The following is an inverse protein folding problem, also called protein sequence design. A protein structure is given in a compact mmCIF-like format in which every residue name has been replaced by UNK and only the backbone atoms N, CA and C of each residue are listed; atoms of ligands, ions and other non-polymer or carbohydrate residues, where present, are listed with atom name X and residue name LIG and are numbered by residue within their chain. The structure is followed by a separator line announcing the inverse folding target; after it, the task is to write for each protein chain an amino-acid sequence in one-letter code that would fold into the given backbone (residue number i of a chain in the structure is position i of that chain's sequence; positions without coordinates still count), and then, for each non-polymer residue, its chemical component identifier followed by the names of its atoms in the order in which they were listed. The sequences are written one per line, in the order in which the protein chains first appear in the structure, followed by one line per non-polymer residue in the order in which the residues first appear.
data_IF_204794926152
#
_entry.id   IF_204794926152
#
_cell.length_a   1.000
_cell.length_b   1.000
_cell.length_c   1.000
_cell.angle_alpha   90.00
_cell.angle_beta   90.00
_cell.angle_gamma   90.00
#
_symmetry.space_group_name_H-M   'P 1'
#
loop_
_entity.id
_entity.type
_entity.pdbx_description
1 polymer ?
#
# COMPACT_ATOMS: atom_id res chain seq x y z
N UNK A 1 22.76 11.58 -8.28
CA UNK A 1 21.24 11.25 -8.87
C UNK A 1 20.89 11.34 -7.73
N UNK A 2 19.94 12.69 -6.95
CA UNK A 2 18.95 12.36 -6.19
C UNK A 2 17.69 11.89 -7.26
N UNK A 3 17.76 10.98 -7.18
CA UNK A 3 16.41 10.46 -7.79
C UNK A 3 15.05 11.52 -6.85
N UNK A 4 14.53 12.13 -7.83
CA UNK A 4 13.07 12.92 -7.58
C UNK A 4 12.02 11.69 -7.12
N UNK A 5 11.55 11.60 -6.32
CA UNK A 5 10.48 10.65 -5.81
C UNK A 5 9.28 10.85 -6.45
N UNK A 6 8.90 10.08 -7.29
CA UNK A 6 7.34 10.52 -8.38
C UNK A 6 6.14 10.78 -7.34
N UNK A 7 5.88 11.85 -7.92
CA UNK A 7 4.71 12.94 -7.28
C UNK A 7 3.32 12.18 -7.38
N UNK A 8 2.31 11.98 -6.37
CA UNK A 8 1.10 11.48 -6.83
C UNK A 8 0.47 12.37 -7.72
N UNK A 9 -0.04 11.89 -8.67
CA UNK A 9 -0.70 12.78 -9.92
C UNK A 9 -2.19 13.31 -8.81
N UNK A 10 -2.68 14.20 -9.03
CA UNK A 10 -3.85 14.81 -8.51
C UNK A 10 -4.80 14.78 -9.28
N UNK A 11 -6.15 14.68 -8.44
CA UNK A 11 -7.63 14.00 -9.23
C UNK A 11 -7.95 15.01 -10.38
N UNK A 12 -7.92 16.24 -10.84
CA UNK A 12 -8.24 17.52 -11.30
C UNK A 12 -6.77 17.08 -12.56
N UNK A 13 -5.73 16.30 -12.73
CA UNK A 13 -4.79 16.05 -13.69
C UNK A 13 -5.37 15.58 -14.87
N UNK A 14 -5.20 16.33 -15.94
CA UNK A 14 -6.02 15.95 -17.18
C UNK A 14 -5.67 13.82 -17.54
N UNK A 15 -4.62 13.68 -16.99
CA UNK A 15 -4.15 11.93 -17.18
C UNK A 15 -5.39 11.30 -16.33
N UNK A 16 -5.24 11.70 -14.85
CA UNK A 16 -6.44 11.16 -14.14
C UNK A 16 -8.25 11.74 -14.70
N UNK A 17 -8.24 12.34 -15.20
CA UNK A 17 -9.37 13.11 -15.58
C UNK A 17 -10.00 12.20 -17.32
N UNK A 18 -8.91 12.24 -17.96
CA UNK A 18 -9.04 11.47 -19.26
C UNK A 18 -9.57 9.78 -19.29
N UNK A 19 -8.51 9.32 -18.40
CA UNK A 19 -8.29 7.97 -17.49
C UNK A 19 -9.99 7.47 -17.10
N UNK A 20 -10.48 8.68 -16.41
CA UNK A 20 -11.92 8.45 -15.51
C UNK A 20 -12.50 8.33 -16.32
N UNK A 21 -12.94 8.91 -17.56
CA UNK A 21 -13.50 9.50 -18.54
C UNK A 21 -13.58 8.10 -19.56
N UNK A 22 -12.42 7.35 -19.90
CA UNK A 22 -12.23 5.78 -20.47
C UNK A 22 -12.95 4.97 -19.94
N UNK A 23 -12.87 4.96 -18.39
CA UNK A 23 -12.93 3.69 -17.30
C UNK A 23 -14.33 4.16 -17.31
N UNK A 24 -15.21 4.79 -17.14
CA UNK A 24 -16.95 4.90 -17.50
C UNK A 24 -17.14 4.64 -19.01
N UNK A 25 -16.48 5.49 -20.10
CA UNK A 25 -17.50 5.22 -20.91
C UNK A 25 -17.20 4.06 -22.01
N UNK A 26 -16.17 2.81 -22.04
CA UNK A 26 -15.62 2.21 -22.21
C UNK A 26 -16.28 0.79 -22.35
N UNK A 27 -17.34 0.09 -23.04
CA UNK A 27 -17.66 -1.41 -22.68
C UNK A 27 -17.31 -2.22 -22.53
N UNK A 28 -17.28 -3.30 -21.57
CA UNK A 28 -16.84 -4.00 -21.41
C UNK A 28 -17.26 -5.43 -22.67
N UNK A 29 -16.75 -6.57 -22.28
CA UNK A 29 -16.77 -7.83 -23.30
C UNK A 29 -18.32 -8.20 -23.96
N UNK A 30 -19.42 -8.60 -22.61
CA UNK A 30 -20.43 -8.48 -22.71
C UNK A 30 -21.72 -6.88 -23.16
N UNK A 31 -20.95 -5.90 -23.58
CA UNK A 31 -21.75 -4.94 -24.80
C UNK A 31 -21.66 -3.87 -23.36
N UNK A 32 -21.76 -4.10 -21.77
CA UNK A 32 -22.49 -3.12 -20.79
C UNK A 32 -21.09 -2.65 -20.43
N UNK A 33 -21.52 -1.31 -19.82
CA UNK A 33 -20.38 -0.17 -19.09
C UNK A 33 -20.18 -0.82 -18.00
N UNK A 34 -18.87 -0.50 -16.82
CA UNK A 34 -18.96 -0.86 -15.83
C UNK A 34 -19.55 -0.07 -15.07
N UNK A 35 -20.54 0.12 -13.42
CA UNK A 35 -21.11 1.10 -12.81
C UNK A 35 -20.06 1.64 -12.02
N UNK A 36 -19.38 2.31 -12.81
CA UNK A 36 -18.20 3.64 -11.89
C UNK A 36 -18.81 5.01 -12.30
N UNK A 37 -19.34 5.44 -11.19
CA UNK A 37 -20.15 6.91 -11.89
C UNK A 37 -19.33 7.80 -11.32
N UNK A 38 -19.61 9.22 -11.78
CA UNK A 38 -18.53 10.38 -11.75
C UNK A 38 -18.74 10.88 -9.85
N UNK A 39 -17.63 10.97 -8.73
CA UNK A 39 -16.32 10.87 -9.35
C UNK A 39 -15.98 9.46 -9.32
N UNK A 40 -15.94 8.45 -8.83
CA UNK A 40 -15.27 7.50 -8.73
C UNK A 40 -14.62 7.03 -10.02
N UNK A 41 -15.12 7.43 -10.58
CA UNK A 41 -14.17 6.62 -11.86
C UNK A 41 -12.55 7.54 -11.97
N UNK A 42 -12.79 8.87 -11.69
CA UNK A 42 -11.44 9.56 -11.43
C UNK A 42 -10.71 9.05 -10.15
N UNK A 43 -11.29 8.43 -8.47
CA UNK A 43 -10.92 7.88 -8.06
C UNK A 43 -9.78 6.78 -8.62
N UNK A 44 -10.86 5.58 -9.09
CA UNK A 44 -9.86 4.80 -9.28
C UNK A 44 -8.75 5.11 -10.80
N UNK A 45 -9.29 6.09 -11.61
CA UNK A 45 -8.16 6.69 -12.03
C UNK A 45 -6.79 6.91 -11.48
N UNK A 46 -6.70 7.34 -10.87
CA UNK A 46 -5.88 8.20 -9.93
C UNK A 46 -4.86 7.08 -9.03
N UNK A 47 -5.66 6.41 -9.04
CA UNK A 47 -5.27 4.96 -8.15
C UNK A 47 -4.33 3.92 -9.08
N UNK A 48 -4.91 3.70 -10.19
CA UNK A 48 -4.29 2.90 -11.07
C UNK A 48 -2.84 3.77 -11.37
N UNK A 49 -3.10 4.87 -11.93
CA UNK A 49 -1.78 6.30 -12.66
C UNK A 49 -0.55 5.98 -11.71
N UNK A 50 -1.02 6.59 -10.67
CA UNK A 50 -0.10 6.26 -9.28
C UNK A 50 0.34 4.86 -9.19
N UNK A 51 -0.52 3.60 -9.19
CA UNK A 51 0.54 2.62 -9.11
C UNK A 51 0.88 2.40 -10.29
N UNK A 52 0.74 2.52 -11.51
CA UNK A 52 2.16 2.27 -12.66
C UNK A 52 3.12 3.23 -12.27
N UNK A 53 3.18 4.35 -11.46
CA UNK A 53 4.54 4.95 -11.25
C UNK A 53 5.13 4.61 -9.79
N UNK A 54 4.40 3.68 -9.36
CA UNK A 54 5.06 3.08 -7.93
C UNK A 54 4.73 3.75 -6.78
N UNK A 55 3.57 4.02 -6.79
CA UNK A 55 3.32 4.23 -5.72
C UNK A 55 1.48 3.93 -5.24
N UNK A 56 1.96 3.37 -4.28
CA UNK A 56 0.23 2.67 -3.32
C UNK A 56 -0.51 3.74 -2.60
N UNK A 57 -2.10 3.96 -2.09
CA UNK A 57 -2.09 4.11 -1.11
C UNK A 57 -2.20 3.42 -0.08
N UNK A 58 -1.68 4.08 0.94
CA UNK A 58 -1.56 3.54 2.73
C UNK A 58 -2.68 3.98 3.37
N UNK A 59 -3.89 3.00 3.59
CA UNK A 59 -4.52 3.53 4.59
C UNK A 59 -4.51 3.74 5.76
N UNK A 60 -3.08 3.80 6.28
CA UNK A 60 -2.10 4.02 7.71
C UNK A 60 -2.25 5.57 7.76
N UNK A 61 -1.37 6.07 6.69
CA UNK A 61 -0.40 7.14 6.93
C UNK A 61 -1.90 8.24 6.17
N UNK A 62 -2.90 7.57 5.27
CA UNK A 62 -3.58 8.35 4.55
C UNK A 62 -3.05 8.97 3.58
N UNK A 63 -2.14 8.47 2.51
CA UNK A 63 -1.00 9.04 1.85
C UNK A 63 -0.69 8.14 0.42
N UNK A 64 -0.51 8.37 -0.38
CA UNK A 64 0.31 7.74 -1.31
C UNK A 64 2.19 7.92 -1.32
N UNK A 65 2.63 5.92 -0.80
CA UNK A 65 3.60 5.92 -0.42
C UNK A 65 4.63 4.97 -1.61
N UNK A 66 5.92 4.89 -1.61
CA UNK A 66 6.27 4.49 -2.34
C UNK A 66 5.77 2.37 -2.64
N UNK A 67 5.56 1.78 -3.84
CA UNK A 67 5.44 0.57 -3.95
C UNK A 67 6.32 -0.61 -3.11
N UNK A 68 7.48 -0.15 -3.16
CA UNK A 68 9.06 -0.90 -2.57
C UNK A 68 8.51 -0.86 -0.82
N UNK A 69 7.97 0.17 -0.41
CA UNK A 69 7.55 0.55 1.04
C UNK A 69 6.19 -0.28 1.50
N UNK A 70 6.02 -0.42 0.65
CA UNK A 70 4.34 -1.11 1.19
C UNK A 70 4.98 -2.69 0.88
N UNK A 71 5.45 -3.19 -0.06
CA UNK A 71 5.76 -4.81 -0.38
C UNK A 71 6.90 -4.96 1.08
N UNK A 72 7.66 -4.28 0.74
CA UNK A 72 8.48 -4.26 2.17
C UNK A 72 7.49 -4.08 3.78
N UNK A 73 6.60 -4.14 3.75
CA UNK A 73 5.49 -4.07 5.19
C UNK A 73 5.26 -6.10 5.54
N UNK A 74 5.08 -6.67 6.09
CA UNK A 74 5.29 -7.35 6.50
C UNK A 74 3.59 -7.39 6.70
N UNK A 75 2.72 -8.71 5.96
CA UNK A 75 1.63 -8.74 6.32
C UNK A 75 1.21 -9.89 7.21
N UNK A 76 -0.01 -9.33 8.38
CA UNK A 76 -0.02 -10.11 9.17
C UNK A 76 0.03 -11.45 9.11
N UNK A 77 -0.49 -12.33 8.12
CA UNK A 77 -0.65 -13.59 7.90
C UNK A 77 0.90 -14.32 7.87
N UNK A 78 2.04 -13.17 7.13
CA UNK A 78 2.93 -13.67 7.54
C UNK A 78 3.86 -13.61 9.03
N UNK A 79 3.53 -13.34 9.93
CA UNK A 79 4.24 -13.58 10.81
C UNK A 79 4.09 -14.44 12.15
N UNK A 80 4.57 -14.97 12.88
CA UNK A 80 4.52 -15.41 14.36
C UNK A 80 5.12 -14.91 15.33
N UNK A 81 3.71 -14.85 15.98
CA UNK A 81 3.85 -14.30 17.60
C UNK A 81 4.21 -15.11 18.61
N UNK A 82 4.84 -14.66 19.36
CA UNK A 82 5.60 -15.65 20.86
C UNK A 82 4.94 -14.64 21.71
N UNK A 83 4.94 -15.34 22.67
CA UNK A 83 4.47 -14.84 24.15
C UNK A 83 5.35 -15.22 25.02
N UNK A 84 6.70 -13.89 25.10
CA UNK A 84 7.82 -14.80 26.38
C UNK A 84 7.37 -14.35 27.42
N UNK A 85 7.45 -15.12 28.35
CA UNK A 85 7.33 -14.76 29.96
C UNK A 85 6.20 -13.94 30.36
N UNK A 86 4.94 -14.07 29.55
CA UNK A 86 4.10 -13.22 29.88
C UNK A 86 4.21 -11.53 30.12
N UNK A 87 5.05 -11.26 29.87
CA UNK A 87 5.30 -9.58 29.63
C UNK A 87 6.11 -9.07 28.40
N UNK A 88 6.31 -9.64 27.37
CA UNK A 88 7.14 -9.53 25.94
C UNK A 88 6.33 -10.14 24.77
N UNK A 89 6.04 -9.32 23.84
CA UNK A 89 5.63 -10.00 22.67
C UNK A 89 6.62 -10.39 22.03
N UNK A 90 6.97 -11.18 21.46
CA UNK A 90 7.86 -11.47 20.09
C UNK A 90 7.30 -11.55 18.94
N UNK A 91 7.49 -11.30 17.93
CA UNK A 91 6.64 -10.83 16.27
C UNK A 91 8.20 -11.13 15.71
N UNK A 92 8.14 -12.29 14.64
CA UNK A 92 8.72 -12.70 13.51
C UNK A 92 8.01 -13.20 12.31
N UNK A 93 8.91 -12.60 11.06
CA UNK A 93 8.42 -12.27 10.08
C UNK A 93 9.12 -14.02 9.62
N UNK A 94 8.07 -14.56 9.07
CA UNK A 94 8.07 -15.77 8.50
C UNK A 94 8.85 -15.60 7.27
N UNK A 95 9.08 -14.80 6.55
CA UNK A 95 9.54 -14.87 5.14
C UNK A 95 11.10 -14.61 5.45
N UNK A 96 11.82 -13.38 6.09
CA UNK A 96 13.14 -12.58 5.87
C UNK A 96 13.74 -13.18 7.53
N UNK A 97 12.62 -14.22 8.44
CA UNK A 97 13.71 -14.56 9.67
C UNK A 97 13.95 -13.20 10.63
N UNK A 98 13.47 -12.05 10.38
CA UNK A 98 13.58 -10.81 11.02
C UNK A 98 12.53 -11.13 12.22
N UNK A 99 13.45 -10.67 13.69
CA UNK A 99 12.41 -10.32 14.65
C UNK A 99 12.52 -9.31 15.81
N UNK A 100 11.52 -8.69 15.88
CA UNK A 100 11.46 -7.78 17.10
C UNK A 100 10.24 -8.53 18.31
N UNK A 101 10.85 -7.12 19.45
CA UNK A 101 10.30 -7.94 20.82
C UNK A 101 9.88 -6.61 21.10
N UNK A 102 8.62 -6.69 21.95
CA UNK A 102 8.06 -4.82 22.40
C UNK A 102 7.09 -5.52 23.75
N UNK A 103 6.86 -4.46 24.29
CA UNK A 103 6.20 -4.94 25.39
C UNK A 103 4.38 -4.81 25.48
N UNK A 104 4.29 -4.63 24.52
CA UNK A 104 3.14 -5.49 23.41
C UNK A 104 2.83 -5.61 21.46
N UNK A 105 2.00 -6.19 21.72
CA UNK A 105 1.97 -6.64 19.94
C UNK A 105 1.77 -5.71 19.31
N UNK A 106 1.37 -4.40 19.61
CA UNK A 106 1.59 -3.51 18.65
C UNK A 106 2.94 -2.89 18.59
N UNK A 107 3.63 -2.40 19.69
CA UNK A 107 5.06 -2.26 19.96
C UNK A 107 5.81 -3.29 19.13
N UNK A 108 5.69 -4.19 19.21
CA UNK A 108 6.50 -5.22 18.89
C UNK A 108 6.05 -5.24 17.23
N UNK A 109 5.38 -5.43 16.90
CA UNK A 109 4.88 -4.90 15.38
C UNK A 109 5.19 -3.90 14.46
N UNK A 110 5.20 -2.70 15.04
CA UNK A 110 5.93 -1.46 14.61
C UNK A 110 7.40 -1.78 14.66
N UNK A 111 8.04 -2.31 15.48
CA UNK A 111 9.31 -2.59 15.45
C UNK A 111 9.87 -3.67 14.71
N UNK A 112 9.42 -4.35 14.17
CA UNK A 112 9.11 -5.45 13.23
C UNK A 112 9.25 -4.66 11.52
N UNK A 113 8.42 -3.87 11.13
CA UNK A 113 8.26 -3.14 10.10
C UNK A 113 9.48 -2.09 10.00
N UNK A 114 10.00 -1.95 11.14
CA UNK A 114 11.04 -0.82 10.50
C UNK A 114 12.34 -1.60 10.36
N UNK A 115 12.58 -2.96 11.03
CA UNK A 115 13.47 -3.46 11.04
C UNK A 115 13.65 -4.62 10.12
N UNK A 116 12.44 -4.72 8.86
CA UNK A 116 12.27 -5.24 7.84
C UNK A 116 12.58 -4.20 6.88
N UNK A 117 11.37 -2.81 6.98
CA UNK A 117 12.23 -2.22 6.04
C UNK A 117 13.80 -1.60 5.90
N UNK A 118 14.07 -1.54 6.81
CA UNK A 118 15.74 -1.81 7.01
C UNK A 118 16.70 -2.61 6.42
N UNK A 119 16.50 -3.75 6.08
CA UNK A 119 17.44 -5.04 5.88
C UNK A 119 16.13 -6.14 5.32
N UNK A 120 15.31 -5.49 4.74
CA UNK A 120 14.59 -6.77 3.56
C UNK A 120 14.50 -5.72 2.24
#
# INVERSE_FOLDING_TARGET
MTEEKPKAYALDDPTVVRLGAFLRNTPLTNGQFAPIPDPLSEYVAQAVVNYTQGLVWSGETEQYIALGDWESTPDMGDVQVENISGEVTRIVHRTTGISALGETPDEAWKLLREKVKANG
#
